data_IF_151217173812
#
_entry.id   IF_151217173812
#
_cell.length_a   1.000
_cell.length_b   1.000
_cell.length_c   1.000
_cell.angle_alpha   90.00
_cell.angle_beta   90.00
_cell.angle_gamma   90.00
#
_symmetry.space_group_name_H-M   'P 1'
#
loop_
_entity.id
_entity.type
_entity.pdbx_description
1 polymer ?
#
# COMPACT_ATOMS: atom_id res chain seq x y z
N UNK A 1 -11.87 -3.45 13.62
CA UNK A 1 -12.99 -4.56 14.16
C UNK A 1 -12.10 -5.46 14.88
N UNK A 2 -12.65 -5.93 15.65
CA UNK A 2 -12.53 -6.58 16.98
C UNK A 2 -11.93 -8.35 16.37
N UNK A 3 -11.04 -8.84 16.77
CA UNK A 3 -10.52 -10.37 16.23
C UNK A 3 -9.51 -10.48 15.75
N UNK A 4 -9.62 -9.52 14.82
CA UNK A 4 -8.19 -8.99 13.54
C UNK A 4 -7.10 -8.51 14.27
N UNK A 5 -5.89 -9.25 13.68
CA UNK A 5 -4.10 -9.07 14.49
C UNK A 5 -3.65 -8.70 12.94
N UNK A 6 -2.48 -7.94 13.30
CA UNK A 6 -1.43 -7.52 12.36
C UNK A 6 -1.16 -8.13 11.31
N UNK A 7 -0.71 -9.24 12.22
CA UNK A 7 -0.49 -10.66 11.49
C UNK A 7 -1.26 -11.44 10.62
N UNK A 8 -2.48 -10.93 11.15
CA UNK A 8 -3.77 -11.83 10.22
C UNK A 8 -3.58 -12.19 9.05
N UNK A 9 -3.32 -13.61 8.69
CA UNK A 9 -3.51 -14.09 7.37
C UNK A 9 -4.89 -13.62 6.12
N UNK A 10 -4.98 -13.64 5.13
CA UNK A 10 -6.35 -13.42 4.56
C UNK A 10 -6.73 -12.20 4.40
N UNK A 11 -5.68 -11.31 4.57
CA UNK A 11 -6.75 -9.87 3.79
C UNK A 11 -6.55 -9.57 2.66
N UNK A 12 -7.59 -8.27 2.84
CA UNK A 12 -7.65 -8.13 1.29
C UNK A 12 -6.06 -7.99 0.29
N UNK A 13 -5.45 -7.44 0.81
CA UNK A 13 -3.98 -7.67 0.24
C UNK A 13 -3.36 -8.82 -0.10
N UNK A 14 -3.32 -9.85 1.18
CA UNK A 14 -2.88 -11.03 0.75
C UNK A 14 -3.77 -11.70 -0.23
N UNK A 15 -5.08 -11.45 -0.44
CA UNK A 15 -6.12 -12.00 -1.37
C UNK A 15 -5.72 -11.06 -2.85
N UNK A 16 -5.29 -10.00 -3.02
CA UNK A 16 -4.81 -9.57 -4.26
C UNK A 16 -3.55 -10.46 -4.53
N UNK A 17 -2.43 -10.43 -3.71
CA UNK A 17 -1.25 -11.38 -4.23
C UNK A 17 -1.55 -12.52 -4.56
N UNK A 18 -2.40 -12.85 -3.83
CA UNK A 18 -2.54 -14.16 -4.48
C UNK A 18 -3.67 -14.62 -5.63
N UNK A 19 -3.47 -13.13 -6.59
CA UNK A 19 -5.07 -13.19 -7.36
C UNK A 19 -6.26 -14.10 -7.20
N UNK A 20 -6.51 -14.20 -6.17
CA UNK A 20 -8.24 -14.12 -6.03
C UNK A 20 -8.73 -13.22 -5.85
N UNK A 21 -8.55 -11.97 -5.74
CA UNK A 21 -9.05 -10.33 -6.05
C UNK A 21 -8.72 -10.16 -7.17
N UNK A 22 -9.47 -9.66 -8.21
CA UNK A 22 -8.75 -8.95 -9.54
C UNK A 22 -8.55 -7.75 -8.95
N UNK A 23 -7.27 -6.92 -9.19
CA UNK A 23 -7.22 -5.59 -9.25
C UNK A 23 -6.71 -4.73 -10.50
N UNK A 24 -6.28 -3.34 -10.51
CA UNK A 24 -6.03 -2.69 -11.78
C UNK A 24 -4.32 -2.62 -11.42
N UNK A 25 -3.68 -3.41 -11.45
CA UNK A 25 -2.00 -3.55 -11.35
C UNK A 25 -1.66 -2.53 -12.16
N UNK A 26 -0.74 -1.22 -11.50
CA UNK A 26 -0.33 -0.12 -12.07
C UNK A 26 1.25 -0.53 -12.36
N UNK A 27 1.61 -1.23 -11.13
CA UNK A 27 3.41 -1.35 -11.50
C UNK A 27 3.67 -2.65 -10.64
N UNK A 28 4.60 -3.94 -10.89
CA UNK A 28 4.84 -4.88 -9.83
C UNK A 28 6.17 -5.26 -10.57
N UNK A 29 7.00 -5.97 -9.46
CA UNK A 29 8.47 -6.19 -9.11
C UNK A 29 8.00 -7.38 -8.17
N UNK A 30 9.31 -8.26 -8.43
CA UNK A 30 9.90 -9.37 -7.35
C UNK A 30 9.32 -9.14 -5.65
N UNK A 31 9.64 -7.93 -5.14
CA UNK A 31 9.55 -7.07 -4.03
C UNK A 31 7.87 -6.00 -3.65
N UNK A 32 7.60 -5.52 -4.88
CA UNK A 32 6.38 -4.97 -4.24
C UNK A 32 5.16 -5.16 -4.93
N UNK A 33 4.30 -4.25 -5.21
CA UNK A 33 2.78 -4.81 -6.12
C UNK A 33 2.07 -3.23 -5.63
N UNK A 34 1.65 -2.64 -6.87
CA UNK A 34 1.39 -0.89 -6.78
C UNK A 34 -0.15 -1.25 -8.11
N UNK A 35 -1.23 -0.95 -7.37
CA UNK A 35 -2.64 -1.07 -7.73
C UNK A 35 -3.90 0.06 -7.37
N UNK A 36 -4.44 0.20 -8.22
CA UNK A 36 -5.16 1.23 -8.10
C UNK A 36 -6.06 1.03 -7.38
N UNK A 37 -6.92 2.20 -6.34
CA UNK A 37 -7.66 1.31 -5.20
C UNK A 37 -9.09 1.27 -5.39
N UNK A 38 -9.72 0.02 -5.37
CA UNK A 38 -11.00 -0.15 -5.38
C UNK A 38 -12.04 1.19 -4.92
N UNK A 39 -11.55 1.56 -3.95
CA UNK A 39 -12.28 2.58 -2.89
C UNK A 39 -11.54 4.05 -2.82
N UNK A 40 -11.40 4.41 -4.44
CA UNK A 40 -10.68 5.55 -4.49
C UNK A 40 -11.22 7.11 -3.55
N UNK A 41 -10.33 7.66 -2.38
CA UNK A 41 -10.83 8.93 -2.05
C UNK A 41 -10.18 9.81 -2.86
N UNK A 42 -9.52 9.55 -3.95
CA UNK A 42 -8.98 11.01 -4.97
C UNK A 42 -9.59 10.57 -6.30
N UNK A 43 -9.18 11.56 -7.02
CA UNK A 43 -9.64 11.26 -8.98
C UNK A 43 -8.07 10.05 -9.37
N UNK A 44 -7.07 10.21 -8.67
CA UNK A 44 -6.45 9.45 -8.91
C UNK A 44 -6.02 8.96 -7.48
N UNK A 45 -5.71 7.26 -7.37
CA UNK A 45 -5.20 6.92 -6.10
C UNK A 45 -4.66 5.61 -6.51
N UNK A 46 -3.20 5.22 -6.12
CA UNK A 46 -2.69 3.93 -6.25
C UNK A 46 -1.89 3.82 -4.66
N UNK A 47 -2.58 2.44 -4.94
CA UNK A 47 -1.62 1.74 -3.33
C UNK A 47 -0.59 0.90 -3.77
N UNK A 48 0.80 1.38 -2.64
CA UNK A 48 1.66 0.77 -2.84
C UNK A 48 2.53 -0.47 -1.65
N UNK A 49 2.26 -1.62 -2.14
CA UNK A 49 2.58 -2.81 -0.95
C UNK A 49 3.49 -3.26 -1.19
N UNK A 50 4.40 -4.24 0.07
CA UNK A 50 5.37 -5.05 -0.30
C UNK A 50 4.55 -6.82 -0.89
N UNK A 51 5.73 -7.21 -1.18
CA UNK A 51 4.55 -8.62 -1.41
C UNK A 51 4.80 -9.37 -0.39
N UNK A 52 5.97 -9.40 0.47
CA UNK A 52 6.20 -9.88 1.53
C UNK A 52 5.80 -9.26 2.62
N UNK A 53 5.30 -8.90 3.91
CA UNK A 53 5.32 -8.63 4.63
C UNK A 53 6.46 -8.29 5.62
N UNK A 54 7.11 -9.28 5.92
CA UNK A 54 8.17 -9.50 6.63
C UNK A 54 8.40 -8.78 8.27
N UNK A 55 7.06 -8.91 8.83
CA UNK A 55 6.84 -7.86 10.13
C UNK A 55 6.32 -6.96 9.81
N UNK A 56 6.19 -6.56 8.70
CA UNK A 56 6.08 -5.16 8.37
C UNK A 56 4.26 -4.46 8.64
N UNK A 57 3.67 -4.77 9.19
CA UNK A 57 2.15 -4.56 9.59
C UNK A 57 2.08 -2.88 9.87
N UNK A 58 3.14 -2.41 10.03
CA UNK A 58 2.90 -0.77 10.12
C UNK A 58 4.27 -0.16 10.39
N UNK A 59 4.30 0.97 9.98
CA UNK A 59 5.31 1.66 10.00
C UNK A 59 6.13 1.86 11.51
N UNK A 60 5.20 1.48 12.17
CA UNK A 60 6.01 2.13 13.96
C UNK A 60 6.60 0.64 14.14
N UNK A 61 6.32 -0.61 13.38
CA UNK A 61 7.05 -1.86 13.92
C UNK A 61 8.27 -1.84 13.15
N UNK A 62 8.78 -0.68 11.97
CA UNK A 62 9.76 -0.98 11.09
C UNK A 62 11.11 -1.06 12.06
N UNK A 63 12.06 -1.73 11.35
CA UNK A 63 13.51 -1.59 11.79
C UNK A 63 14.04 -1.95 10.53
N UNK A 64 15.61 -1.73 11.38
CA UNK A 64 16.55 -1.46 10.30
C UNK A 64 16.68 -2.30 9.09
N UNK A 65 16.15 -3.46 9.50
CA UNK A 65 16.15 -4.97 8.60
C UNK A 65 15.13 -4.53 7.71
N UNK A 66 14.39 -3.55 7.46
CA UNK A 66 13.42 -3.12 6.42
C UNK A 66 13.77 -1.82 5.57
N UNK A 67 15.01 -1.48 5.73
CA UNK A 67 15.40 -0.29 4.99
C UNK A 67 15.09 -0.62 3.11
N UNK A 68 15.26 -1.56 2.71
CA UNK A 68 15.39 -1.97 1.69
C UNK A 68 14.25 -1.63 1.24
N UNK A 69 13.19 -2.55 1.50
CA UNK A 69 11.64 -2.91 1.15
C UNK A 69 10.96 -0.87 1.56
N UNK A 70 11.00 -0.87 2.44
CA UNK A 70 10.77 0.51 2.63
C UNK A 70 11.43 1.66 1.69
N UNK A 71 12.55 1.36 1.22
CA UNK A 71 13.70 2.48 0.33
C UNK A 71 12.61 1.94 -1.50
N UNK A 72 12.11 0.75 -1.85
CA UNK A 72 11.78 0.53 -2.52
C UNK A 72 10.04 0.89 -2.79
N UNK A 73 9.35 0.48 -2.01
CA UNK A 73 8.23 1.88 -1.81
C UNK A 73 8.01 2.95 -2.33
N UNK A 74 8.83 3.45 -1.20
CA UNK A 74 9.03 4.95 -1.73
C UNK A 74 9.63 5.30 -3.27
N UNK A 75 10.66 5.03 -4.10
CA UNK A 75 10.84 5.04 -5.03
C UNK A 75 9.54 4.49 -6.07
N UNK A 76 8.90 3.75 -5.73
CA UNK A 76 7.78 3.21 -6.64
C UNK A 76 7.01 4.63 -6.38
N UNK A 77 6.60 5.35 -5.29
CA UNK A 77 5.47 5.81 -5.26
C UNK A 77 5.98 7.09 -5.97
N UNK A 78 7.65 7.55 -5.67
CA UNK A 78 7.80 8.75 -6.31
C UNK A 78 7.40 8.49 -8.33
N UNK A 79 8.08 7.86 -8.47
CA UNK A 79 7.70 6.77 -9.85
C UNK A 79 6.05 6.98 -10.76
N UNK A 80 5.57 6.13 -9.39
CA UNK A 80 3.84 6.85 -9.69
C UNK A 80 3.74 8.35 -9.58
N UNK A 81 4.33 8.81 -8.89
CA UNK A 81 3.50 10.39 -8.64
C UNK A 81 3.92 11.23 -10.04
N UNK A 82 4.50 10.95 -10.54
CA UNK A 82 5.51 11.48 -11.94
C UNK A 82 4.47 10.92 -13.24
N UNK A 83 3.74 9.90 -12.84
CA UNK A 83 3.07 9.40 -14.07
C UNK A 83 1.77 9.97 -14.47
N UNK A 84 1.82 10.61 -15.64
CA UNK A 84 0.72 11.77 -15.81
C UNK A 84 -0.43 10.72 -16.47
N UNK A 85 -0.06 9.51 -17.20
CA UNK A 85 -1.25 8.71 -17.66
C UNK A 85 -1.92 8.27 -16.66
N UNK A 86 -1.60 8.04 -15.70
CA UNK A 86 -1.74 8.03 -13.92
C UNK A 86 -3.24 9.03 -13.45
N UNK A 87 -2.93 10.19 -14.35
CA UNK A 87 -3.83 11.69 -13.60
C UNK A 87 -3.00 12.10 -12.49
N UNK A 88 -1.21 11.54 -12.45
CA UNK A 88 -0.42 12.22 -11.66
C UNK A 88 0.43 13.44 -12.54
N UNK A 89 1.37 13.55 -12.21
CA UNK A 89 2.34 14.65 -13.12
C UNK A 89 2.50 16.01 -12.33
N UNK A 90 1.58 16.47 -11.89
CA UNK A 90 1.99 17.80 -11.21
C UNK A 90 2.13 17.70 -9.58
N UNK A 91 2.12 16.51 -9.06
CA UNK A 91 2.39 16.31 -7.62
C UNK A 91 1.28 15.23 -7.14
N UNK A 92 1.33 14.79 -5.97
CA UNK A 92 1.33 13.92 -5.22
C UNK A 92 1.12 14.17 -4.10
N UNK A 93 0.17 13.61 -3.29
CA UNK A 93 0.57 13.11 -1.64
C UNK A 93 1.02 12.19 -1.70
N UNK A 94 1.83 11.63 -0.62
CA UNK A 94 2.20 10.28 -0.13
C UNK A 94 1.60 10.28 1.73
N UNK A 95 0.64 9.56 1.36
CA UNK A 95 0.15 8.58 2.41
C UNK A 95 0.64 7.33 3.34
N UNK A 96 0.78 7.39 4.69
CA UNK A 96 1.28 6.13 5.48
C UNK A 96 0.86 6.21 6.35
N UNK A 97 -0.62 5.58 6.47
CA UNK A 97 -1.55 5.36 8.04
C UNK A 97 -0.46 4.27 8.76
N UNK A 98 -0.28 4.87 10.30
CA UNK A 98 0.31 3.96 10.75
C UNK A 98 -0.67 3.57 12.20
N UNK A 99 -1.34 2.41 12.30
CA UNK A 99 -2.32 1.51 12.97
C UNK A 99 -3.70 2.35 12.63
N UNK A 100 -4.65 1.67 13.39
CA UNK A 100 -6.20 1.61 12.98
C UNK A 100 -6.50 3.22 13.63
N UNK A 101 -6.01 3.69 14.65
CA UNK A 101 -6.40 4.91 14.53
C UNK A 101 -6.09 5.95 13.62
N UNK A 102 -5.15 6.11 12.98
CA UNK A 102 -4.66 6.82 11.88
C UNK A 102 -5.34 6.24 10.40
N UNK A 103 -6.14 5.60 10.70
CA UNK A 103 -6.87 5.17 9.17
C UNK A 103 -5.99 4.10 8.89
N UNK A 104 -5.12 3.25 8.85
CA UNK A 104 -4.42 2.16 8.79
C UNK A 104 -5.35 0.85 8.44
N UNK A 105 -6.27 1.54 7.76
CA UNK A 105 -7.40 0.39 7.38
C UNK A 105 -7.87 0.24 5.69
N UNK A 106 -7.68 -0.47 5.76
CA UNK A 106 -8.00 -0.70 3.77
C UNK A 106 -9.09 -1.35 3.53
N UNK A 107 -10.16 -0.62 3.22
CA UNK A 107 -11.38 -0.97 3.08
C UNK A 107 -11.93 -2.31 3.80
N UNK A 108 -11.99 -1.83 5.57
CA UNK A 108 -12.31 -2.35 6.29
C UNK A 108 -11.35 -3.50 6.84
N UNK A 109 -10.39 -4.05 6.11
CA UNK A 109 -9.49 -4.59 6.83
C UNK A 109 -8.70 -3.90 7.59
N UNK A 110 -8.24 -4.17 8.91
CA UNK A 110 -7.25 -3.63 9.53
C UNK A 110 -5.51 -3.47 8.69
N UNK A 111 -5.50 -2.40 9.01
CA UNK A 111 -3.96 -2.92 8.68
C UNK A 111 -3.31 -3.34 8.96
N UNK A 112 -3.40 -4.49 7.85
CA UNK A 112 -2.27 -5.58 8.20
C UNK A 112 -1.13 -5.45 7.34
N UNK A 113 -0.73 -4.96 7.23
CA UNK A 113 0.52 -4.44 6.32
C UNK A 113 0.77 -2.92 5.58
N UNK A 114 1.84 -2.63 5.40
CA UNK A 114 2.21 -1.14 5.64
C UNK A 114 2.14 -0.81 4.00
N UNK A 115 1.23 0.14 3.78
CA UNK A 115 0.47 0.56 2.23
C UNK A 115 1.01 2.31 2.10
N UNK A 116 1.52 2.22 1.02
CA UNK A 116 2.21 3.37 0.62
C UNK A 116 0.57 4.01 -0.18
N UNK A 117 -0.05 5.08 0.38
CA UNK A 117 -0.96 5.61 -0.81
C UNK A 117 -0.56 6.42 -1.43
N UNK A 118 -0.35 7.08 -2.89
CA UNK A 118 0.10 7.97 -3.72
C UNK A 118 -1.48 8.58 -4.61
N UNK A 119 -1.89 9.25 -3.96
CA UNK A 119 -2.93 10.14 -4.21
C UNK A 119 -2.69 11.90 -4.89
N UNK A 120 -4.15 12.05 -5.91
CA UNK A 120 -4.08 13.18 -6.46
C UNK A 120 -4.60 14.29 -4.83
N UNK A 121 -3.54 15.18 -4.77
CA UNK A 121 -4.06 15.95 -3.35
C UNK A 121 -5.31 16.84 -3.91
#
# INVERSE_FOLDING_TARGET
MAGLRDDEPGTLFDKILAGEIPASIVKEDDKILAFKDINPAAPAHVLVIPKDRDGLTRLSKSTPEHYEILGRLMVAAGEIAKDESLGFGDGARIVINDGAKAGQEVFHLHGTCVCVCVCKP
#
